data_IF_156072300799
#
_entry.id   IF_156072300799
#
_cell.length_a   1.000
_cell.length_b   1.000
_cell.length_c   1.000
_cell.angle_alpha   90.00
_cell.angle_beta   90.00
_cell.angle_gamma   90.00
#
_symmetry.space_group_name_H-M   'P 1'
#
loop_
_entity.id
_entity.type
_entity.pdbx_description
1 polymer ?
#
# COMPACT_ATOMS: atom_id res chain seq x y z
N UNK A 1 12.21 -17.48 -41.94
CA UNK A 1 11.20 -17.59 -40.61
C UNK A 1 11.98 -18.67 -39.55
N UNK A 2 13.09 -18.09 -39.13
CA UNK A 2 14.35 -18.80 -38.37
C UNK A 2 14.86 -17.61 -37.05
N UNK A 3 14.18 -16.38 -36.99
CA UNK A 3 14.34 -15.18 -35.70
C UNK A 3 13.40 -15.47 -34.88
N UNK A 4 12.33 -15.63 -34.86
CA UNK A 4 11.14 -15.30 -33.78
C UNK A 4 11.16 -16.59 -33.01
N UNK A 5 11.65 -17.56 -32.88
CA UNK A 5 11.62 -18.28 -31.90
C UNK A 5 12.62 -17.92 -31.24
N UNK A 6 14.07 -17.25 -31.01
CA UNK A 6 15.22 -16.69 -30.50
C UNK A 6 14.54 -15.44 -29.35
N UNK A 7 13.20 -14.71 -30.04
CA UNK A 7 12.53 -13.26 -29.02
C UNK A 7 12.06 -14.27 -28.53
N UNK A 8 11.30 -15.35 -28.08
CA UNK A 8 10.37 -16.22 -27.49
C UNK A 8 11.03 -16.90 -25.90
N UNK A 9 12.30 -16.97 -26.56
CA UNK A 9 13.26 -17.26 -24.97
C UNK A 9 13.80 -16.26 -24.02
N UNK A 10 14.16 -14.80 -24.47
CA UNK A 10 14.38 -13.83 -24.01
C UNK A 10 12.95 -13.03 -22.92
N UNK A 11 11.95 -13.88 -23.13
CA UNK A 11 10.89 -13.27 -22.33
C UNK A 11 10.81 -13.26 -20.53
N UNK A 12 11.55 -14.24 -20.38
CA UNK A 12 11.32 -14.73 -18.52
C UNK A 12 12.02 -13.73 -17.58
N UNK A 13 13.17 -12.94 -18.68
CA UNK A 13 13.59 -12.50 -17.22
C UNK A 13 13.13 -10.98 -16.89
N UNK A 14 11.97 -10.83 -17.24
CA UNK A 14 11.10 -9.34 -17.09
C UNK A 14 10.80 -9.59 -15.29
N UNK A 15 10.59 -11.09 -14.99
CA UNK A 15 9.61 -11.78 -13.68
C UNK A 15 10.75 -11.42 -12.67
N UNK A 16 11.18 -9.80 -12.71
CA UNK A 16 11.99 -9.37 -11.14
C UNK A 16 10.51 -9.03 -10.10
N UNK A 17 10.11 -10.16 -9.61
CA UNK A 17 8.64 -9.75 -8.87
C UNK A 17 9.58 -8.91 -7.99
N UNK A 18 8.49 -7.74 -7.53
CA UNK A 18 9.10 -6.60 -6.56
C UNK A 18 9.29 -7.39 -5.05
N UNK A 19 10.59 -7.08 -4.36
CA UNK A 19 11.44 -8.02 -3.44
C UNK A 19 10.39 -6.68 -2.58
N UNK A 20 9.24 -6.98 -1.97
CA UNK A 20 8.42 -6.68 -0.70
C UNK A 20 8.75 -7.53 0.41
N UNK A 21 10.11 -7.08 0.58
CA UNK A 21 10.59 -7.78 1.77
C UNK A 21 9.53 -7.17 3.25
N UNK A 22 8.89 -7.74 4.02
CA UNK A 22 8.61 -7.65 5.23
C UNK A 22 9.68 -7.49 5.95
N UNK A 23 9.79 -6.08 6.83
CA UNK A 23 10.45 -5.93 8.12
C UNK A 23 9.14 -6.87 9.28
N UNK A 24 10.36 -7.32 10.14
CA UNK A 24 9.79 -7.52 11.39
C UNK A 24 9.94 -7.16 12.42
N UNK A 25 9.74 -6.45 13.22
CA UNK A 25 10.47 -5.34 14.31
C UNK A 25 9.70 -5.59 15.78
N UNK A 26 10.06 -6.10 16.51
CA UNK A 26 9.52 -5.97 18.17
C UNK A 26 9.90 -5.09 18.84
N UNK A 27 8.88 -3.77 19.07
CA UNK A 27 8.67 -2.70 19.79
C UNK A 27 9.33 -2.80 21.42
N UNK A 28 10.47 -1.61 21.52
CA UNK A 28 11.20 -2.53 22.61
C UNK A 28 10.26 -2.29 24.13
N UNK A 29 9.49 -0.72 24.07
CA UNK A 29 8.30 -0.39 24.90
C UNK A 29 7.09 -1.20 25.64
N UNK A 30 6.76 -1.42 23.96
CA UNK A 30 5.48 -2.60 23.90
C UNK A 30 5.62 -4.05 23.79
N UNK A 31 6.45 -4.51 23.50
CA UNK A 31 6.65 -5.82 23.30
C UNK A 31 5.88 -6.34 21.65
N UNK A 32 5.13 -5.09 21.22
CA UNK A 32 4.22 -5.71 20.24
C UNK A 32 5.09 -5.96 19.18
N UNK A 33 4.68 -7.11 18.13
CA UNK A 33 5.84 -7.24 16.56
C UNK A 33 4.99 -6.60 15.77
N UNK A 34 5.34 -5.37 14.72
CA UNK A 34 5.26 -4.64 14.14
C UNK A 34 5.52 -5.15 12.90
N UNK A 35 5.17 -5.23 11.68
CA UNK A 35 5.03 -5.68 10.58
C UNK A 35 5.04 -4.48 9.53
N UNK A 36 6.63 -3.90 8.74
CA UNK A 36 6.84 -3.01 8.05
C UNK A 36 6.85 -3.19 6.77
N UNK A 37 6.63 -2.58 5.58
CA UNK A 37 6.74 -2.86 4.37
C UNK A 37 7.44 -1.92 4.35
N UNK A 38 8.29 -0.82 5.22
CA UNK A 38 9.07 0.07 4.80
C UNK A 38 8.46 0.92 3.74
N UNK A 39 8.99 2.21 2.93
CA UNK A 39 8.57 2.70 1.93
C UNK A 39 8.69 2.34 0.62
N UNK A 40 7.34 1.93 -0.07
CA UNK A 40 7.25 1.60 -1.46
C UNK A 40 7.46 2.78 -2.42
N UNK A 41 8.09 3.04 -3.52
CA UNK A 41 8.48 3.89 -4.14
C UNK A 41 7.24 3.94 -5.33
N UNK A 42 6.28 4.80 -5.66
CA UNK A 42 5.80 4.60 -7.03
C UNK A 42 6.19 5.61 -8.04
N UNK A 43 5.49 6.34 -9.14
CA UNK A 43 6.06 7.29 -9.74
C UNK A 43 5.06 8.24 -9.19
N UNK A 44 5.89 9.21 -8.43
CA UNK A 44 5.45 10.44 -7.96
C UNK A 44 4.41 10.44 -6.57
N UNK A 45 4.76 9.08 -6.03
CA UNK A 45 4.69 8.63 -4.84
C UNK A 45 5.12 7.85 -4.43
N UNK A 46 5.22 7.57 -2.65
CA UNK A 46 6.01 6.65 -1.94
C UNK A 46 4.87 6.44 -0.19
N UNK A 47 4.12 4.97 -0.62
CA UNK A 47 3.84 3.80 0.46
C UNK A 47 4.05 3.71 1.38
N UNK A 48 4.26 3.56 2.60
CA UNK A 48 4.52 2.31 3.76
C UNK A 48 3.23 2.13 4.51
N UNK A 49 3.62 0.52 4.66
CA UNK A 49 2.25 -0.29 5.72
C UNK A 49 3.07 -0.37 6.65
N UNK A 50 2.51 -0.21 7.47
CA UNK A 50 2.88 -0.37 9.50
C UNK A 50 1.60 -1.39 9.99
N UNK A 51 1.91 -2.80 10.04
CA UNK A 51 0.58 -3.95 10.67
C UNK A 51 1.02 -4.03 12.25
N UNK A 52 0.09 -4.47 12.89
CA UNK A 52 0.47 -4.97 13.99
C UNK A 52 -0.81 -5.61 14.16
N UNK A 53 -1.23 -6.36 15.50
CA UNK A 53 -2.20 -7.70 15.70
C UNK A 53 -3.80 -6.44 15.54
N UNK A 54 -3.63 -5.02 15.92
CA UNK A 54 -4.91 -4.62 16.12
C UNK A 54 -5.82 -3.09 14.85
N UNK A 55 -4.13 -3.03 14.14
CA UNK A 55 -4.67 -2.37 12.90
C UNK A 55 -3.43 -2.56 11.99
N UNK A 56 -3.88 -1.85 10.67
CA UNK A 56 -2.69 -1.42 9.61
C UNK A 56 -2.78 -0.14 9.40
N UNK A 57 -1.24 0.91 9.68
CA UNK A 57 -1.23 2.17 9.16
C UNK A 57 -1.10 2.04 8.05
N UNK A 58 -1.31 2.87 7.40
CA UNK A 58 -1.12 3.14 6.11
C UNK A 58 -0.55 5.09 5.73
N UNK A 59 0.78 4.87 5.56
CA UNK A 59 1.40 6.09 5.17
C UNK A 59 1.35 6.76 3.63
N UNK A 60 0.94 7.58 2.96
CA UNK A 60 1.10 7.97 1.63
C UNK A 60 1.54 9.21 0.93
N UNK A 61 3.10 9.13 1.20
CA UNK A 61 3.65 10.69 0.66
C UNK A 61 3.61 10.94 -0.92
N UNK A 62 2.68 12.07 -0.87
CA UNK A 62 2.85 12.53 -2.31
C UNK A 62 3.64 13.93 -3.03
N UNK A 63 4.59 13.20 -4.05
CA UNK A 63 5.66 14.24 -4.16
C UNK A 63 5.02 15.51 -4.86
N UNK A 64 5.87 16.73 -4.45
CA UNK A 64 5.12 17.89 -5.21
C UNK A 64 5.38 19.17 -4.13
N UNK A 65 5.73 20.43 -4.36
CA UNK A 65 5.36 21.15 -3.25
C UNK A 65 4.03 21.85 -2.83
N UNK A 66 3.56 22.21 -1.86
CA UNK A 66 2.34 23.01 -1.16
C UNK A 66 1.11 22.13 -1.30
N UNK A 67 1.18 20.57 -1.26
CA UNK A 67 0.71 19.40 -1.18
C UNK A 67 -0.47 19.41 0.41
N UNK A 68 -1.41 20.48 0.99
CA UNK A 68 -1.86 20.42 1.96
C UNK A 68 -3.19 19.48 2.39
N UNK A 69 -2.69 18.64 3.50
CA UNK A 69 -3.87 17.87 3.73
C UNK A 69 -4.13 17.95 5.19
N UNK A 70 -5.08 17.66 5.03
CA UNK A 70 -5.91 17.92 7.06
C UNK A 70 -6.98 16.84 7.29
N UNK A 71 -7.72 16.82 8.17
CA UNK A 71 -8.94 15.89 8.96
C UNK A 71 -10.00 15.64 7.84
N UNK A 72 -10.36 16.62 6.96
CA UNK A 72 -11.42 16.73 6.01
C UNK A 72 -11.37 16.27 4.34
N UNK A 73 -9.31 16.40 4.13
CA UNK A 73 -8.84 15.31 2.75
C UNK A 73 -9.33 14.01 2.85
N UNK A 74 -10.03 13.73 2.18
CA UNK A 74 -10.19 12.82 1.36
C UNK A 74 -9.68 11.66 0.53
N UNK A 75 -9.45 10.64 0.47
CA UNK A 75 -8.82 9.49 -0.65
C UNK A 75 -9.90 8.44 -1.09
N UNK A 76 -9.55 8.06 -2.70
CA UNK A 76 -10.40 7.07 -3.00
C UNK A 76 -9.64 6.01 -3.60
N UNK A 77 -9.88 4.99 -2.92
CA UNK A 77 -9.36 3.97 -3.38
C UNK A 77 -10.38 3.18 -4.57
N UNK A 78 -9.48 3.00 -5.49
CA UNK A 78 -10.55 2.27 -6.93
C UNK A 78 -9.62 0.80 -6.51
N UNK A 79 -10.77 -0.26 -6.96
CA UNK A 79 -9.86 -2.06 -7.37
C UNK A 79 -10.08 -1.79 -8.11
N UNK A 80 -8.60 -2.63 -9.34
CA UNK A 80 -9.06 -2.23 -10.48
C UNK A 80 -9.63 -3.58 -10.38
N UNK A 81 -10.54 -3.94 -12.12
CA UNK A 81 -11.61 -4.88 -12.45
C UNK A 81 -12.42 -4.63 -11.27
N UNK A 82 -12.39 -3.64 -10.35
CA UNK A 82 -14.11 -4.09 -9.25
C UNK A 82 -15.09 -2.49 -9.69
N UNK A 83 -15.92 -2.70 -9.45
CA UNK A 83 -16.84 -1.51 -8.81
C UNK A 83 -16.80 -1.02 -7.84
N UNK A 84 -16.18 -1.18 -6.65
CA UNK A 84 -16.12 -1.07 -5.52
C UNK A 84 -15.11 -0.19 -5.32
N UNK A 85 -15.68 1.03 -4.34
CA UNK A 85 -15.10 1.70 -4.26
C UNK A 85 -14.49 2.29 -2.97
N UNK A 86 -13.32 2.05 -2.31
CA UNK A 86 -13.23 3.29 -0.78
C UNK A 86 -13.12 4.59 -0.73
N UNK A 87 -13.47 4.87 0.49
CA UNK A 87 -13.32 6.32 0.55
C UNK A 87 -12.96 6.32 1.93
N UNK A 88 -11.75 6.76 2.02
CA UNK A 88 -10.71 6.95 3.30
C UNK A 88 -10.23 8.66 3.71
N UNK A 89 -10.71 9.01 5.07
CA UNK A 89 -10.40 10.27 5.29
C UNK A 89 -8.70 10.37 5.97
N UNK A 90 -8.14 11.83 5.98
CA UNK A 90 -7.34 11.28 6.24
C UNK A 90 -6.94 11.53 8.09
N UNK A 91 -6.40 10.69 8.81
CA UNK A 91 -6.31 10.01 10.05
C UNK A 91 -5.04 10.96 10.70
N UNK A 92 -4.17 11.53 9.61
CA UNK A 92 -2.60 12.07 10.15
C UNK A 92 -2.84 14.03 10.53
N UNK A 93 -2.17 14.02 11.09
CA UNK A 93 -2.11 15.57 11.15
C UNK A 93 -2.11 16.35 10.01
N UNK A 94 -2.50 17.84 10.39
CA UNK A 94 -2.65 18.54 8.82
C UNK A 94 -1.35 19.01 8.44
N UNK A 95 -1.13 18.85 7.28
CA UNK A 95 0.72 18.68 6.83
C UNK A 95 0.39 19.33 5.53
N UNK A 96 1.56 20.26 5.04
CA UNK A 96 1.59 20.45 3.56
C UNK A 96 2.88 19.90 3.14
N UNK A 97 3.15 18.37 3.56
CA UNK A 97 4.92 17.90 3.22
C UNK A 97 3.74 16.42 2.17
N UNK A 98 2.55 17.01 1.84
CA UNK A 98 2.14 15.89 0.99
C UNK A 98 1.51 14.68 1.66
N UNK A 99 1.67 14.26 2.84
CA UNK A 99 1.44 13.07 3.66
C UNK A 99 -0.19 13.08 4.20
N UNK A 100 -0.80 12.20 3.68
CA UNK A 100 -1.63 11.45 3.93
C UNK A 100 -1.86 10.32 4.64
N UNK A 101 -2.00 9.96 6.16
CA UNK A 101 -2.18 9.01 6.67
C UNK A 101 -3.07 8.22 6.93
N UNK A 102 -3.59 6.84 7.19
CA UNK A 102 -5.41 6.65 7.55
C UNK A 102 -5.04 5.56 8.55
N UNK A 103 -5.79 4.63 8.88
CA UNK A 103 -6.00 4.14 10.04
C UNK A 103 -6.77 2.71 9.62
N UNK A 104 -6.38 1.35 9.07
CA UNK A 104 -7.59 0.09 9.14
C UNK A 104 -7.60 -0.57 10.12
N UNK A 105 -8.40 -0.71 11.21
CA UNK A 105 -8.69 -1.36 12.30
C UNK A 105 -8.77 -2.75 11.61
N UNK A 106 -8.16 -4.10 12.52
CA UNK A 106 -8.80 -5.28 12.29
C UNK A 106 -9.80 -5.65 12.58
N UNK A 107 -11.04 -5.80 11.97
CA UNK A 107 -12.33 -6.60 11.88
C UNK A 107 -12.49 -8.22 12.48
N UNK A 108 -13.18 -8.73 13.19
CA UNK A 108 -13.07 -10.01 13.33
C UNK A 108 -13.50 -10.57 12.11
N UNK A 109 -14.00 -10.57 11.39
CA UNK A 109 -14.26 -10.78 9.99
C UNK A 109 -13.33 -9.58 8.81
N UNK A 110 -12.78 -10.43 7.85
CA UNK A 110 -12.26 -10.61 6.67
C UNK A 110 -13.41 -9.59 6.21
N UNK A 111 -12.83 -7.71 5.60
CA UNK A 111 -13.85 -6.87 5.23
C UNK A 111 -14.38 -7.79 3.69
N UNK A 112 -15.81 -7.61 2.86
CA UNK A 112 -15.80 -8.47 1.91
C UNK A 112 -15.50 -7.66 0.84
N UNK A 113 -15.32 -6.21 0.51
CA UNK A 113 -13.73 -5.89 -0.06
C UNK A 113 -12.54 -6.20 -0.30
N UNK A 114 -11.68 -6.81 0.90
CA UNK A 114 -10.86 -7.31 0.87
C UNK A 114 -10.53 -8.81 0.19
N UNK A 115 -11.38 -9.12 0.56
CA UNK A 115 -12.33 -10.76 0.67
C UNK A 115 -12.49 -10.86 -1.02
N UNK A 116 -12.83 -10.21 -1.89
CA UNK A 116 -12.83 -10.03 -3.15
C UNK A 116 -11.51 -10.50 -3.93
N UNK A 117 -10.60 -9.66 -3.18
CA UNK A 117 -8.99 -9.55 -3.42
C UNK A 117 -8.27 -10.95 -3.45
N UNK A 118 -8.75 -11.54 -2.41
CA UNK A 118 -8.09 -12.57 -2.60
C UNK A 118 -8.28 -14.06 -2.65
N UNK A 119 -9.51 -13.77 -3.51
CA UNK A 119 -10.40 -15.10 -4.45
C UNK A 119 -10.11 -14.72 -6.11
N UNK A 120 -9.20 -13.15 -5.90
CA UNK A 120 -9.06 -13.42 -7.73
C UNK A 120 -7.54 -13.19 -8.22
N UNK A 121 -7.05 -14.12 -7.94
CA UNK A 121 -6.12 -14.73 -8.94
C UNK A 121 -5.70 -15.62 -9.97
#
# INVERSE_FOLDING_TARGET
MKTIGLFLLLLPMGLMGQDCKLHSETDPFTKQTKLSTGFIYLDGASISFDADSKEVVVLISVEGADKCYDATSTAFVFFEGSKVKMTIRNGGTMNCEGLFQFVYRNTPTTNSILRMLEVGG
#
